data_IF_679768868805
#
_entry.id   IF_679768868805
#
_cell.length_a   1.000
_cell.length_b   1.000
_cell.length_c   1.000
_cell.angle_alpha   90.00
_cell.angle_beta   90.00
_cell.angle_gamma   90.00
#
_symmetry.space_group_name_H-M   'P 1'
#
loop_
_entity.id
_entity.type
_entity.pdbx_description
1 polymer ?
#
# COMPACT_ATOMS: atom_id res chain seq x y z
N UNK A 1 9.59 -13.86 -6.65
CA UNK A 1 10.22 -14.05 -5.22
C UNK A 1 10.39 -15.63 -4.47
N UNK A 2 11.25 -16.08 -4.37
CA UNK A 2 11.58 -17.21 -3.61
C UNK A 2 10.97 -17.14 -2.43
N UNK A 3 9.93 -18.20 -1.90
CA UNK A 3 9.58 -18.08 -0.62
C UNK A 3 10.68 -18.17 0.57
N UNK A 4 11.99 -18.28 0.51
CA UNK A 4 13.02 -18.37 1.58
C UNK A 4 12.90 -16.99 1.62
N UNK A 5 12.95 -15.69 0.76
CA UNK A 5 13.03 -14.55 0.85
C UNK A 5 12.23 -13.82 1.68
N UNK A 6 11.12 -13.89 1.85
CA UNK A 6 10.28 -13.29 2.84
C UNK A 6 9.86 -13.87 4.64
N UNK A 7 10.46 -12.74 5.21
CA UNK A 7 10.15 -12.57 6.89
C UNK A 7 8.89 -12.05 7.00
N UNK A 8 8.24 -13.16 8.31
CA UNK A 8 7.44 -12.91 8.09
C UNK A 8 7.17 -12.47 10.14
N UNK A 9 6.34 -11.17 10.39
CA UNK A 9 6.59 -10.78 11.75
C UNK A 9 5.02 -10.80 12.16
N UNK A 10 4.95 -10.74 13.78
CA UNK A 10 3.96 -10.91 14.09
C UNK A 10 2.49 -11.36 13.70
N UNK A 11 2.78 -13.11 13.63
CA UNK A 11 1.68 -13.46 13.42
C UNK A 11 0.29 -13.43 14.03
N UNK A 12 -0.81 -13.10 13.46
CA UNK A 12 -2.23 -13.22 14.31
C UNK A 12 -2.33 -14.61 14.95
N UNK A 13 -2.57 -15.22 15.90
CA UNK A 13 -3.64 -16.02 16.18
C UNK A 13 -4.98 -16.38 15.18
N UNK A 14 -5.55 -15.56 14.72
CA UNK A 14 -6.46 -15.75 13.35
C UNK A 14 -6.14 -16.92 11.87
N UNK A 15 -7.12 -16.73 11.55
CA UNK A 15 -6.60 -17.44 9.98
C UNK A 15 -7.97 -17.14 9.38
N UNK A 16 -7.59 -17.03 8.06
CA UNK A 16 -8.85 -17.04 6.83
C UNK A 16 -8.68 -18.42 5.91
N UNK A 17 -10.09 -18.63 5.71
CA UNK A 17 -9.76 -19.25 4.87
C UNK A 17 -10.54 -18.57 3.38
N UNK A 18 -10.12 -18.96 1.71
CA UNK A 18 -10.69 -18.67 0.79
C UNK A 18 -11.30 -19.34 -0.04
N UNK A 19 -12.20 -19.52 -0.64
CA UNK A 19 -12.95 -20.39 -1.78
C UNK A 19 -13.38 -19.37 -2.71
N UNK A 20 -12.41 -19.59 -4.00
CA UNK A 20 -12.63 -19.02 -5.18
C UNK A 20 -12.85 -20.16 -6.09
N UNK A 21 -13.85 -19.64 -7.05
CA UNK A 21 -14.20 -20.61 -8.36
C UNK A 21 -13.55 -21.05 -9.11
N UNK A 22 -12.17 -20.78 -9.05
CA UNK A 22 -10.75 -21.38 -9.91
C UNK A 22 -10.02 -22.20 -9.00
N UNK A 23 -10.28 -22.48 -7.14
CA UNK A 23 -9.67 -23.33 -6.96
C UNK A 23 -10.85 -23.86 -5.76
N UNK A 24 -11.28 -24.83 -6.13
CA UNK A 24 -12.92 -25.42 -5.56
C UNK A 24 -12.53 -25.13 -4.04
N UNK A 25 -11.36 -26.62 -4.09
CA UNK A 25 -10.68 -26.94 -3.14
C UNK A 25 -10.50 -26.11 -1.86
N UNK A 26 -10.35 -24.73 -2.07
CA UNK A 26 -10.41 -23.85 -1.04
C UNK A 26 -8.94 -23.23 -1.10
N UNK A 27 -8.45 -22.62 0.36
CA UNK A 27 -6.93 -22.21 0.35
C UNK A 27 -7.21 -21.50 1.92
N UNK A 28 -6.87 -22.99 2.80
CA UNK A 28 -7.23 -22.75 3.94
C UNK A 28 -5.86 -22.13 4.95
N UNK A 29 -6.01 -21.68 6.66
CA UNK A 29 -4.90 -21.46 7.40
C UNK A 29 -4.08 -20.55 6.95
N UNK A 30 -4.71 -19.73 6.21
CA UNK A 30 -4.26 -18.42 5.48
C UNK A 30 -3.92 -17.35 7.04
N UNK A 31 -2.47 -17.09 7.19
CA UNK A 31 -2.53 -16.36 8.47
C UNK A 31 -2.08 -14.84 8.32
N UNK A 32 -2.63 -13.97 8.81
CA UNK A 32 -1.87 -12.55 9.00
C UNK A 32 -1.06 -12.01 9.45
N UNK A 33 0.58 -11.05 9.17
CA UNK A 33 0.91 -10.63 9.99
C UNK A 33 1.25 -8.87 9.93
N UNK A 34 1.43 -8.87 11.06
CA UNK A 34 1.67 -7.47 11.15
C UNK A 34 3.31 -6.55 10.24
N UNK A 35 4.05 -7.40 9.51
CA UNK A 35 4.75 -6.84 9.20
C UNK A 35 5.45 -8.22 8.14
N UNK A 36 5.47 -8.11 6.69
CA UNK A 36 6.54 -8.95 6.04
C UNK A 36 7.36 -7.90 5.06
N UNK A 37 8.78 -8.93 5.36
CA UNK A 37 9.57 -7.91 4.13
C UNK A 37 10.36 -9.18 3.34
N UNK A 38 10.09 -8.36 2.34
CA UNK A 38 10.86 -8.78 0.86
C UNK A 38 12.34 -8.80 1.01
N UNK A 39 12.66 -9.82 1.47
CA UNK A 39 14.67 -9.46 1.09
C UNK A 39 14.99 -9.40 -0.36
N UNK A 40 16.44 -8.55 -0.28
CA UNK A 40 16.61 -8.78 -1.43
C UNK A 40 16.07 -8.24 -2.89
N UNK A 41 14.70 -7.77 -2.33
CA UNK A 41 13.91 -7.62 -3.99
C UNK A 41 14.14 -6.05 -5.22
N UNK A 42 15.53 -6.00 -4.82
CA UNK A 42 16.95 -5.57 -5.76
C UNK A 42 18.14 -5.71 -4.68
N UNK A 43 19.13 -6.24 -5.53
CA UNK A 43 20.76 -6.41 -4.53
C UNK A 43 20.75 -5.42 -3.62
N UNK A 44 20.26 -5.50 -2.30
CA UNK A 44 20.93 -5.29 -0.87
C UNK A 44 19.82 -3.93 -1.20
N UNK A 45 18.94 -4.37 -1.16
CA UNK A 45 17.58 -3.68 -0.97
C UNK A 45 16.26 -4.85 -0.33
N UNK A 46 15.55 -4.17 -0.02
CA UNK A 46 14.59 -4.97 1.14
C UNK A 46 13.48 -3.98 0.75
N UNK A 47 12.47 -4.50 0.53
CA UNK A 47 10.83 -4.41 0.75
C UNK A 47 9.83 -4.39 2.08
N UNK A 48 9.62 -3.58 2.85
CA UNK A 48 9.09 -3.89 4.24
C UNK A 48 7.55 -3.45 3.39
N UNK A 49 6.35 -4.34 3.85
CA UNK A 49 5.32 -4.29 4.47
C UNK A 49 4.92 -4.15 5.72
N UNK A 50 4.12 -3.20 6.48
CA UNK A 50 3.06 -3.51 7.18
C UNK A 50 2.26 -2.46 7.41
N UNK A 51 1.58 -2.52 9.01
CA UNK A 51 0.26 -1.53 8.57
C UNK A 51 -0.30 -1.77 9.99
N UNK A 52 -1.94 -1.39 10.29
CA UNK A 52 -2.89 -1.70 11.27
C UNK A 52 -4.12 -1.25 10.46
N UNK A 53 -4.88 -1.87 11.16
CA UNK A 53 -6.37 -0.96 11.32
C UNK A 53 -6.58 0.55 11.15
N UNK A 54 -5.76 1.01 11.73
CA UNK A 54 -5.63 2.68 12.00
C UNK A 54 -4.92 3.31 11.33
N UNK A 55 -4.43 3.03 10.04
CA UNK A 55 -3.03 3.78 9.44
C UNK A 55 -2.63 3.11 8.08
N UNK A 56 -3.79 1.92 7.65
CA UNK A 56 -4.16 1.25 6.94
C UNK A 56 -2.66 0.39 5.91
N UNK A 57 -2.73 0.16 5.10
CA UNK A 57 -1.24 -0.93 4.67
C UNK A 57 -0.54 0.35 4.07
N UNK A 58 1.05 0.34 5.00
CA UNK A 58 2.15 1.08 4.02
C UNK A 58 3.00 0.39 3.85
N UNK A 59 4.20 0.54 3.14
CA UNK A 59 5.80 0.15 2.18
C UNK A 59 6.80 0.78 2.78
N UNK A 60 8.07 0.59 3.19
CA UNK A 60 9.27 1.05 2.83
C UNK A 60 9.99 0.34 1.56
N UNK A 61 10.81 1.09 1.96
CA UNK A 61 12.45 0.06 0.58
C UNK A 61 13.52 0.68 2.03
N UNK A 62 14.35 -0.34 2.20
CA UNK A 62 15.24 -0.15 3.33
C UNK A 62 16.64 -0.78 2.60
N UNK A 63 17.07 0.38 2.17
CA UNK A 63 18.41 0.79 1.25
C UNK A 63 19.40 0.37 2.29
N UNK A 64 20.49 -0.87 1.88
CA UNK A 64 21.48 -1.41 2.86
C UNK A 64 22.46 -0.58 2.58
N UNK A 65 23.83 -0.42 3.70
CA UNK A 65 24.93 0.52 3.14
C UNK A 65 25.30 -0.26 1.94
N UNK A 66 26.00 0.49 0.93
CA UNK A 66 26.19 0.22 -0.62
C UNK A 66 25.42 -0.24 -1.51
N UNK A 67 24.31 -0.84 -1.34
CA UNK A 67 23.24 -0.60 -2.30
C UNK A 67 23.10 0.62 -2.99
N UNK A 68 22.39 0.64 -4.33
CA UNK A 68 21.89 1.77 -5.04
C UNK A 68 20.73 1.75 -5.30
N UNK A 69 20.00 2.84 -4.83
CA UNK A 69 18.56 3.15 -4.65
C UNK A 69 17.72 3.23 -5.74
N UNK A 70 18.87 3.77 -6.96
CA UNK A 70 18.06 3.40 -8.47
C UNK A 70 17.66 2.91 -9.18
N UNK A 71 18.05 1.73 -8.75
CA UNK A 71 17.63 0.11 -8.56
C UNK A 71 15.97 0.14 -8.70
N UNK A 72 15.50 0.76 -7.67
CA UNK A 72 13.99 0.88 -7.18
C UNK A 72 13.08 1.18 -8.45
N UNK A 73 12.51 0.37 -8.76
CA UNK A 73 11.51 1.17 -9.83
C UNK A 73 9.88 0.68 -9.48
N UNK A 74 9.14 1.21 -9.57
CA UNK A 74 7.51 1.12 -9.39
C UNK A 74 7.02 1.00 -10.61
N UNK A 75 6.35 0.02 -11.28
CA UNK A 75 5.49 -0.04 -12.33
C UNK A 75 3.85 0.28 -12.07
N UNK A 76 3.52 1.39 -12.29
CA UNK A 76 1.84 1.64 -11.86
C UNK A 76 0.98 1.75 -13.56
N UNK A 77 -0.02 0.41 -13.27
CA UNK A 77 -0.56 -0.46 -14.57
C UNK A 77 -2.41 0.80 -14.11
N UNK A 78 -2.38 1.60 -14.88
CA UNK A 78 -3.80 2.24 -14.45
C UNK A 78 -4.07 2.63 -15.87
N UNK A 79 -5.74 2.42 -16.12
CA UNK A 79 -6.57 3.21 -17.61
C UNK A 79 -6.36 4.56 -17.07
N UNK A 80 -6.54 5.15 -15.61
CA UNK A 80 -6.46 6.78 -15.79
C UNK A 80 -4.74 7.29 -15.63
N UNK A 81 -5.37 8.43 -15.90
CA UNK A 81 -3.80 9.10 -15.99
C UNK A 81 -3.05 9.49 -14.03
N UNK A 82 -1.72 9.17 -14.21
CA UNK A 82 -1.12 9.28 -13.07
C UNK A 82 -0.08 10.41 -13.20
N UNK A 83 -0.32 11.45 -12.23
CA UNK A 83 0.12 12.71 -12.41
C UNK A 83 1.08 12.58 -10.98
N UNK A 84 1.76 13.35 -11.02
CA UNK A 84 2.70 14.10 -9.76
C UNK A 84 2.47 15.98 -9.65
N UNK A 85 1.91 16.12 -8.65
CA UNK A 85 1.46 17.76 -7.73
C UNK A 85 2.50 18.08 -7.84
N UNK A 86 2.32 19.52 -7.60
CA UNK A 86 2.96 20.49 -7.21
C UNK A 86 4.07 20.16 -5.54
N UNK A 87 3.50 19.69 -4.79
CA UNK A 87 3.76 19.51 -3.66
C UNK A 87 4.91 18.03 -3.48
N UNK A 88 4.41 17.23 -4.81
CA UNK A 88 5.10 15.98 -5.46
C UNK A 88 4.47 14.76 -4.89
N UNK A 89 3.20 14.49 -4.80
CA UNK A 89 2.37 14.01 -4.11
C UNK A 89 1.83 13.14 -6.00
N UNK A 90 2.13 11.33 -5.58
CA UNK A 90 1.57 10.68 -7.14
C UNK A 90 0.00 11.12 -6.63
N UNK A 91 -0.65 11.17 -7.78
CA UNK A 91 -1.98 11.39 -7.57
C UNK A 91 -2.72 10.29 -8.97
N UNK A 92 -3.81 9.43 -8.45
CA UNK A 92 -4.55 8.42 -10.24
C UNK A 92 -6.00 8.89 -9.59
N UNK A 93 -6.83 9.75 -10.78
CA UNK A 93 -8.16 10.41 -10.13
C UNK A 93 -8.64 8.95 -11.23
N UNK A 94 -9.85 7.77 -10.26
CA UNK A 94 -10.63 7.20 -10.99
C UNK A 94 -12.08 7.30 -10.80
N UNK A 95 -12.67 6.58 -11.16
CA UNK A 95 -14.30 6.93 -10.42
C UNK A 95 -14.92 6.89 -9.59
N UNK A 96 -13.58 6.13 -8.90
CA UNK A 96 -14.37 5.99 -7.27
C UNK A 96 -13.48 6.67 -6.17
N UNK A 97 -12.73 7.90 -6.68
CA UNK A 97 -12.51 8.99 -6.04
C UNK A 97 -10.97 9.18 -6.59
N UNK A 98 -10.06 9.68 -6.02
CA UNK A 98 -8.36 9.83 -5.93
C UNK A 98 -7.47 9.22 -5.35
N UNK A 99 -6.74 8.01 -5.72
CA UNK A 99 -6.10 7.55 -5.06
C UNK A 99 -4.70 8.17 -5.01
N UNK A 100 -3.83 8.92 -3.72
CA UNK A 100 -2.91 9.45 -3.59
C UNK A 100 -1.66 9.15 -3.04
N UNK A 101 -0.50 9.10 -3.05
CA UNK A 101 0.93 8.40 -2.30
C UNK A 101 1.34 9.92 -1.90
N UNK A 102 1.83 10.63 -0.42
CA UNK A 102 2.72 11.79 -0.60
C UNK A 102 3.81 11.40 -1.42
N UNK A 103 4.37 12.63 -1.28
CA UNK A 103 6.06 13.12 -1.97
C UNK A 103 6.98 11.93 -0.55
N UNK A 104 7.86 10.98 -1.07
CA UNK A 104 8.28 10.40 -0.39
C UNK A 104 9.33 10.81 0.59
N UNK A 105 8.82 9.93 1.56
CA UNK A 105 9.87 10.99 2.87
C UNK A 105 11.07 9.83 3.18
N UNK A 106 12.21 10.24 3.01
CA UNK A 106 13.72 8.96 3.56
C UNK A 106 14.52 9.90 4.01
N UNK A 107 15.34 8.94 5.09
CA UNK A 107 15.68 9.38 5.93
C UNK A 107 16.96 8.10 6.29
N UNK A 108 18.27 8.50 6.84
CA UNK A 108 19.18 7.59 6.81
C UNK A 108 18.72 7.04 8.71
N UNK A 109 18.73 5.57 8.80
CA UNK A 109 18.17 4.85 9.76
C UNK A 109 18.50 4.83 11.02
N UNK A 110 20.32 4.94 10.96
CA UNK A 110 21.02 5.15 12.34
C UNK A 110 20.94 6.45 13.26
N UNK A 111 20.55 7.33 12.37
CA UNK A 111 20.52 9.06 12.29
C UNK A 111 19.42 9.75 12.64
N UNK A 112 18.55 9.16 11.51
CA UNK A 112 17.16 9.90 11.80
C UNK A 112 17.90 11.17 10.70
N UNK A 113 18.63 11.44 10.15
CA UNK A 113 19.03 12.32 9.14
C UNK A 113 18.09 12.13 7.96
N UNK A 114 17.58 13.59 7.63
CA UNK A 114 16.37 13.53 6.48
C UNK A 114 17.32 13.58 5.47
N UNK A 115 17.02 12.83 4.40
CA UNK A 115 17.73 12.88 2.98
C UNK A 115 16.56 13.09 1.81
N UNK A 116 16.53 14.47 1.47
CA UNK A 116 15.34 14.72 0.29
C UNK A 116 15.15 14.13 -0.64
N UNK A 117 14.38 13.94 -0.75
CA UNK A 117 13.60 12.72 -2.07
C UNK A 117 12.46 13.40 -2.62
N UNK A 118 11.98 12.63 -4.04
CA UNK A 118 11.23 13.29 -4.73
C UNK A 118 11.25 11.81 -5.89
N UNK A 119 9.80 11.64 -6.19
CA UNK A 119 9.72 10.65 -7.31
C UNK A 119 9.58 11.66 -9.04
N UNK A 120 10.34 10.94 -9.63
CA UNK A 120 10.72 10.81 -11.31
C UNK A 120 9.89 10.09 -11.92
N UNK A 121 8.55 9.81 -12.78
CA UNK A 121 7.79 10.08 -13.35
C UNK A 121 8.03 9.47 -14.90
N UNK A 122 8.68 8.33 -15.05
CA UNK A 122 8.34 8.23 -16.96
C UNK A 122 7.60 7.61 -17.36
N UNK A 123 6.71 7.87 -18.50
CA UNK A 123 5.63 7.16 -19.12
C UNK A 123 6.41 6.23 -20.06
N UNK A 124 5.81 4.95 -19.67
CA UNK A 124 6.28 3.67 -20.44
C UNK A 124 5.34 3.24 -21.66
N UNK A 125 3.95 3.28 -21.40
CA UNK A 125 2.80 3.64 -22.68
C UNK A 125 1.55 3.90 -22.10
N UNK A 126 0.34 3.77 -22.74
CA UNK A 126 -0.87 4.52 -22.23
C UNK A 126 -0.91 3.98 -20.83
N UNK A 127 -1.08 2.47 -20.41
CA UNK A 127 -1.34 2.27 -19.23
C UNK A 127 -0.27 1.79 -17.82
N UNK A 128 0.83 2.01 -18.67
CA UNK A 128 1.84 2.08 -17.69
C UNK A 128 3.44 3.22 -17.61
N UNK A 129 3.01 3.67 -16.04
CA UNK A 129 4.11 4.62 -15.92
C UNK A 129 5.07 3.90 -15.11
N UNK A 130 6.58 4.09 -15.17
CA UNK A 130 7.20 4.25 -14.21
C UNK A 130 8.05 5.17 -13.20
N UNK A 131 7.40 4.78 -11.80
CA UNK A 131 8.22 5.57 -10.36
C UNK A 131 9.49 5.34 -10.41
N UNK A 132 10.23 5.95 -10.29
CA UNK A 132 11.55 6.25 -9.91
C UNK A 132 11.72 7.44 -8.61
N UNK A 133 12.88 7.13 -7.68
CA UNK A 133 13.29 7.97 -6.72
C UNK A 133 14.40 8.41 -7.38
N UNK A 134 14.26 10.11 -6.58
CA UNK A 134 15.39 10.94 -7.01
C UNK A 134 16.14 11.42 -5.59
N UNK A 135 17.34 11.64 -5.31
CA UNK A 135 17.62 12.38 -3.61
C UNK A 135 18.46 13.43 -4.42
N UNK A 136 18.32 13.83 -3.17
CA UNK A 136 19.16 15.21 -3.07
C UNK A 136 20.70 14.88 -2.31
N UNK A 137 21.94 14.45 -2.75
CA UNK A 137 22.64 13.72 -2.33
C UNK A 137 23.74 13.92 -3.13
N UNK A 138 25.23 13.64 -2.87
CA UNK A 138 25.99 14.05 -4.27
C UNK A 138 26.62 12.67 -4.21
N UNK A 139 25.83 11.34 -3.33
CA UNK A 139 27.10 9.82 -3.28
C UNK A 139 25.37 9.09 -3.93
N UNK A 140 26.18 8.28 -4.65
CA UNK A 140 24.85 7.34 -4.88
C UNK A 140 24.44 5.93 -3.73
N UNK A 141 25.41 6.07 -3.84
CA UNK A 141 26.10 4.83 -2.33
C UNK A 141 25.92 5.65 -0.71
N UNK A 142 24.84 5.04 -0.23
CA UNK A 142 25.20 5.74 1.37
C UNK A 142 25.98 4.52 2.44
N UNK A 143 26.37 5.23 3.05
CA UNK A 143 27.50 4.55 4.15
C UNK A 143 26.77 4.01 5.11
N UNK A 144 25.58 4.39 5.17
CA UNK A 144 24.15 3.95 6.17
C UNK A 144 23.09 3.49 5.70
N UNK A 145 22.38 2.99 5.88
CA UNK A 145 20.92 2.48 5.76
C UNK A 145 20.02 3.29 5.50
N UNK A 146 19.63 3.29 4.07
CA UNK A 146 18.31 4.48 3.87
C UNK A 146 17.21 3.54 3.52
N UNK A 147 16.16 4.53 4.57
CA UNK A 147 14.88 4.16 4.22
C UNK A 147 13.90 5.59 3.61
N UNK A 148 13.24 4.70 2.74
CA UNK A 148 12.32 5.18 1.90
C UNK A 148 11.26 4.93 2.11
N UNK A 149 10.33 6.12 2.70
CA UNK A 149 8.79 5.63 3.36
C UNK A 149 8.23 6.46 2.20
N UNK A 150 7.35 5.99 1.50
CA UNK A 150 6.56 7.12 0.47
C UNK A 150 4.98 6.45 1.33
N UNK A 151 4.61 7.57 1.74
CA UNK A 151 3.52 7.96 2.51
C UNK A 151 2.01 7.18 1.71
N UNK A 152 1.77 6.09 1.69
CA UNK A 152 -0.29 5.93 0.87
C UNK A 152 -1.17 6.56 1.70
N UNK A 153 -1.84 7.58 1.37
CA UNK A 153 -2.60 9.00 2.05
C UNK A 153 -3.97 8.77 1.82
N UNK A 154 -4.30 8.03 1.21
CA UNK A 154 -5.68 7.40 1.32
C UNK A 154 -6.05 5.93 0.68
N UNK A 155 -6.39 5.30 1.90
CA UNK A 155 -6.74 4.17 2.21
C UNK A 155 -8.13 4.07 3.18
N UNK A 156 -9.94 3.86 3.04
CA UNK A 156 -10.64 3.90 3.70
C UNK A 156 -11.07 2.54 4.15
N UNK A 157 -10.94 2.61 5.31
CA UNK A 157 -11.19 1.35 6.37
C UNK A 157 -13.09 2.05 6.80
N UNK A 158 -14.03 1.25 6.08
CA UNK A 158 -15.43 1.38 6.38
C UNK A 158 -15.58 0.30 7.48
N UNK A 159 -15.92 0.25 8.62
CA UNK A 159 -16.46 -0.46 9.79
C UNK A 159 -15.89 0.07 11.09
N UNK A 160 -16.34 -1.40 12.40
CA UNK A 160 -16.69 -0.72 13.68
C UNK A 160 -15.04 -1.42 14.16
N UNK A 161 -15.57 -2.48 15.59
CA UNK A 161 -14.20 -2.81 16.23
C UNK A 161 -14.31 -4.09 16.51
N UNK A 162 -15.60 -4.39 15.56
CA UNK A 162 -16.21 -6.01 15.26
C UNK A 162 -15.45 -6.49 13.99
N UNK A 163 -16.33 -7.68 13.90
CA UNK A 163 -15.34 -8.26 12.25
C UNK A 163 -16.53 -7.62 10.96
N UNK A 164 -16.15 -7.49 10.15
CA UNK A 164 -16.65 -6.63 9.31
C UNK A 164 -16.52 -7.59 7.81
N UNK A 165 -17.31 -7.68 6.91
CA UNK A 165 -16.93 -8.41 5.34
C UNK A 165 -17.88 -7.83 4.47
N UNK A 166 -17.10 -7.24 3.84
CA UNK A 166 -17.58 -6.86 1.97
C UNK A 166 -17.79 -8.01 1.32
N UNK A 167 -18.96 -8.76 0.84
CA UNK A 167 -18.85 -9.51 -0.12
C UNK A 167 -18.82 -8.78 -1.49
N UNK A 168 -19.22 -7.98 -1.67
CA UNK A 168 -19.51 -7.38 -3.12
C UNK A 168 -19.40 -5.97 -2.87
N UNK A 169 -18.55 -4.64 -4.20
CA UNK A 169 -18.65 -3.58 -4.22
C UNK A 169 -18.73 -2.80 -5.46
N UNK A 170 -19.82 -1.86 -5.30
CA UNK A 170 -20.01 -1.66 -7.32
C UNK A 170 -20.07 0.18 -6.70
N UNK A 171 -19.76 0.28 -7.79
CA UNK A 171 -20.04 2.30 -8.09
C UNK A 171 -21.50 2.61 -8.87
N UNK A 172 -21.78 3.02 -8.89
CA UNK A 172 -22.67 4.41 -9.94
C UNK A 172 -21.83 4.84 -11.19
N UNK A 173 -22.67 5.66 -11.94
CA UNK A 173 -22.09 6.80 -12.66
C UNK A 173 -21.50 7.77 -12.59
N UNK A 174 -22.42 8.12 -11.00
CA UNK A 174 -22.28 8.90 -10.14
C UNK A 174 -21.34 9.26 -9.29
N UNK A 175 -20.79 8.13 -8.85
CA UNK A 175 -19.26 7.83 -8.33
C UNK A 175 -19.39 7.28 -6.98
N UNK A 176 -21.08 7.20 -6.93
CA UNK A 176 -21.69 6.53 -5.30
C UNK A 176 -20.93 5.43 -5.29
N UNK A 177 -20.32 5.08 -4.24
CA UNK A 177 -19.86 3.56 -4.11
C UNK A 177 -20.95 2.76 -2.58
N UNK A 178 -21.81 1.21 -3.64
CA UNK A 178 -22.21 0.44 -3.23
C UNK A 178 -21.65 -0.82 -2.30
N UNK A 179 -21.88 -0.71 -1.59
CA UNK A 179 -21.26 -1.91 -0.27
C UNK A 179 -22.25 -3.03 0.30
N UNK A 180 -21.98 -3.68 -0.30
CA UNK A 180 -22.60 -5.32 0.10
C UNK A 180 -21.87 -6.30 1.14
N UNK A 181 -22.48 -6.20 2.17
CA UNK A 181 -21.59 -7.27 3.43
C UNK A 181 -22.46 -7.27 4.51
N UNK A 182 -21.73 -7.60 5.66
CA UNK A 182 -22.28 -7.74 6.54
C UNK A 182 -21.48 -7.60 8.04
N UNK A 183 -21.87 -7.13 9.63
CA UNK A 183 -21.04 -6.87 9.97
C UNK A 183 -21.88 -7.43 11.79
N UNK A 184 -21.12 -7.92 12.46
CA UNK A 184 -20.79 -8.39 13.44
C UNK A 184 -21.09 -7.12 14.77
N UNK A 185 -20.47 -5.93 14.15
CA UNK A 185 -20.70 -5.13 15.03
C UNK A 185 -21.65 -4.30 15.56
N UNK A 186 -21.98 -3.98 16.71
CA UNK A 186 -23.15 -2.94 17.32
C UNK A 186 -23.17 -1.41 17.17
N UNK A 187 -21.74 -0.85 16.82
CA UNK A 187 -21.46 -0.04 16.65
C UNK A 187 -20.92 0.28 14.70
N UNK A 188 -21.22 -0.50 14.22
CA UNK A 188 -21.21 0.07 12.92
C UNK A 188 -21.83 1.22 12.19
N UNK A 189 -21.01 2.01 11.41
CA UNK A 189 -21.53 3.28 11.46
C UNK A 189 -22.50 3.61 10.66
N UNK A 190 -23.72 4.07 10.86
CA UNK A 190 -24.54 4.27 10.02
C UNK A 190 -25.28 5.43 10.15
N UNK A 191 -25.36 5.90 9.19
CA UNK A 191 -26.19 7.34 8.83
C UNK A 191 -27.78 7.18 8.52
N UNK A 192 -28.21 7.90 9.82
CA UNK A 192 -29.71 7.36 10.36
C UNK A 192 -30.09 8.78 9.73
N UNK A 193 -30.33 8.67 8.43
CA UNK A 193 -31.08 9.86 7.74
C UNK A 193 -32.23 9.95 7.06
N UNK A 194 -33.19 8.88 7.64
CA UNK A 194 -34.75 8.38 7.28
C UNK A 194 -34.89 7.45 6.28
N UNK A 195 -34.16 6.82 5.75
CA UNK A 195 -33.68 5.58 4.95
C UNK A 195 -33.55 4.03 5.44
N UNK A 196 -34.16 3.69 4.45
CA UNK A 196 -34.47 2.31 5.10
C UNK A 196 -32.90 1.78 5.59
N UNK A 197 -33.18 1.25 6.53
CA UNK A 197 -32.14 -0.19 7.42
C UNK A 197 -33.04 -1.35 8.42
N UNK A 198 -32.81 -2.38 8.37
CA UNK A 198 -33.52 -3.60 8.66
C UNK A 198 -32.86 -3.85 9.99
N UNK A 199 -32.79 -3.53 11.74
CA UNK A 199 -32.69 -4.27 12.50
C UNK A 199 -32.06 -5.50 12.36
#
# INVERSE_FOLDING_TARGET
IEKKNIIKEGESTDHFNYFYGHCPEGIYGVKEYEKVTVKDVYPGIDWLFYGSSKTGMKYDFIVHPGADPAQIKLIYESENPLSIDKEGNIKITTQLGTLAENAPYSYLQETKTEIPSKFIKKVIDKHNVEITFRFTYSSPHFSSTLVIDPQLVWGTTYGALESESCLSLVNNSSGDLFIYGYTTSTAFPVLNSGTYYQT
#
